data_IF_353029460865
#
_entry.id   IF_353029460865
#
_cell.length_a   1.000
_cell.length_b   1.000
_cell.length_c   1.000
_cell.angle_alpha   90.00
_cell.angle_beta   90.00
_cell.angle_gamma   90.00
#
_symmetry.space_group_name_H-M   'P 1'
#
loop_
_entity.id
_entity.type
_entity.pdbx_description
1 polymer ?
#
# COMPACT_ATOMS: atom_id res chain seq x y z
N UNK A 1 23.35 -0.22 3.83
CA UNK A 1 22.19 -1.13 3.16
C UNK A 1 21.34 0.64 2.95
N UNK A 2 21.14 0.75 1.61
CA UNK A 2 20.57 2.18 1.48
C UNK A 2 18.98 2.13 1.88
N UNK A 3 18.46 3.11 2.96
CA UNK A 3 16.99 3.02 2.98
C UNK A 3 15.88 2.77 1.62
N UNK A 4 15.21 2.17 1.88
CA UNK A 4 14.27 1.79 1.17
C UNK A 4 13.50 2.89 0.66
N UNK A 5 13.54 4.13 0.23
CA UNK A 5 12.80 5.34 0.48
C UNK A 5 12.00 5.19 -1.44
N UNK A 6 11.51 5.07 -1.16
CA UNK A 6 11.16 5.44 -2.95
C UNK A 6 10.15 7.04 -3.04
N UNK A 7 10.73 7.59 -4.24
CA UNK A 7 10.37 8.75 -4.57
C UNK A 7 9.39 9.25 -5.64
N UNK A 8 7.87 9.47 -5.39
CA UNK A 8 7.27 9.31 -7.22
C UNK A 8 7.45 11.20 -7.20
N UNK A 9 8.11 11.27 -8.75
CA UNK A 9 7.91 12.45 -9.22
C UNK A 9 6.89 12.98 -10.24
N UNK A 10 5.86 14.33 -9.79
CA UNK A 10 5.08 14.87 -10.85
C UNK A 10 5.94 15.45 -12.34
N UNK A 11 6.20 15.10 -12.99
CA UNK A 11 6.28 16.31 -14.33
C UNK A 11 5.51 16.44 -15.26
N UNK A 12 5.27 18.33 -14.38
CA UNK A 12 4.21 18.78 -16.16
C UNK A 12 4.89 19.23 -17.22
N UNK A 13 4.77 18.70 -18.54
CA UNK A 13 4.75 19.13 -19.68
C UNK A 13 4.44 20.06 -20.43
N UNK A 14 4.48 21.35 -20.22
CA UNK A 14 4.07 22.58 -20.57
C UNK A 14 4.63 22.56 -22.08
N UNK A 15 3.72 22.61 -22.75
CA UNK A 15 3.94 22.63 -24.50
C UNK A 15 3.53 24.59 -24.63
N UNK A 16 4.65 25.37 -24.76
CA UNK A 16 4.70 26.14 -25.25
C UNK A 16 4.59 26.81 -26.83
N UNK A 17 3.46 26.28 -27.19
CA UNK A 17 3.42 27.11 -28.81
C UNK A 17 3.51 28.45 -29.39
N UNK A 18 4.98 29.03 -29.28
CA UNK A 18 5.71 30.22 -30.45
C UNK A 18 5.35 30.51 -31.43
N UNK A 19 4.16 31.06 -31.49
CA UNK A 19 3.95 32.07 -32.30
C UNK A 19 4.74 33.57 -32.43
N UNK A 20 5.41 33.22 -33.90
CA UNK A 20 6.37 34.18 -34.42
C UNK A 20 5.88 34.70 -35.94
N UNK A 21 5.65 36.42 -35.09
CA UNK A 21 5.58 37.24 -35.74
C UNK A 21 7.16 38.00 -36.12
N UNK A 22 6.90 37.95 -37.20
CA UNK A 22 8.31 38.67 -37.73
C UNK A 22 7.56 40.28 -38.21
N UNK A 23 8.38 40.88 -37.45
CA UNK A 23 8.19 42.93 -37.82
C UNK A 23 9.78 43.21 -37.42
N UNK A 24 10.17 43.49 -38.80
CA UNK A 24 11.42 43.94 -38.96
C UNK A 24 11.32 45.62 -37.83
N UNK A 25 11.91 45.66 -37.15
CA UNK A 25 12.79 46.99 -36.93
C UNK A 25 14.09 47.29 -36.15
N UNK A 26 14.54 48.45 -36.63
CA UNK A 26 15.89 48.47 -36.05
C UNK A 26 16.49 48.11 -34.89
N UNK A 27 17.61 47.89 -34.41
CA UNK A 27 18.20 47.24 -33.35
C UNK A 27 19.09 48.49 -33.02
N UNK A 28 18.78 48.81 -31.40
CA UNK A 28 19.35 49.31 -30.44
C UNK A 28 19.96 48.35 -29.19
N UNK A 29 21.07 48.14 -28.70
CA UNK A 29 21.44 47.28 -27.76
C UNK A 29 20.91 47.61 -26.98
N UNK A 30 19.90 46.06 -26.65
CA UNK A 30 19.05 45.65 -25.55
C UNK A 30 19.86 45.26 -24.49
N UNK A 31 20.05 45.21 -22.93
CA UNK A 31 20.52 44.92 -22.04
C UNK A 31 19.51 43.80 -21.96
N UNK A 32 20.40 42.31 -22.18
CA UNK A 32 19.98 41.04 -22.27
C UNK A 32 19.30 41.15 -20.64
N UNK A 33 18.24 41.29 -20.13
CA UNK A 33 17.56 40.97 -18.64
C UNK A 33 17.64 39.47 -19.28
N UNK A 34 18.51 38.70 -18.46
CA UNK A 34 18.06 37.08 -18.58
C UNK A 34 17.13 36.78 -17.51
N UNK A 35 15.88 36.44 -17.85
CA UNK A 35 14.42 36.42 -17.25
C UNK A 35 15.29 34.99 -16.87
N UNK A 36 15.37 34.61 -14.91
CA UNK A 36 15.46 33.23 -14.66
C UNK A 36 14.05 32.88 -15.35
N UNK A 37 13.79 31.75 -15.64
CA UNK A 37 12.83 30.71 -15.61
C UNK A 37 12.54 30.25 -14.15
N UNK A 38 11.40 30.72 -13.69
CA UNK A 38 11.03 30.01 -12.31
C UNK A 38 11.42 28.53 -12.89
N UNK A 39 12.26 28.23 -12.17
CA UNK A 39 12.58 27.08 -11.92
C UNK A 39 10.92 25.77 -10.75
N UNK A 40 10.81 25.28 -11.80
CA UNK A 40 9.42 24.64 -11.73
C UNK A 40 9.91 23.96 -10.10
N UNK A 41 9.39 23.82 -8.69
CA UNK A 41 9.77 23.12 -7.79
C UNK A 41 9.39 21.77 -8.03
N UNK A 42 10.16 20.92 -8.43
CA UNK A 42 9.79 18.92 -8.38
C UNK A 42 9.11 18.73 -7.12
N UNK A 43 7.67 18.57 -7.58
CA UNK A 43 7.05 18.03 -6.16
C UNK A 43 7.27 16.33 -6.19
N UNK A 44 7.67 15.81 -5.02
CA UNK A 44 8.04 14.75 -4.72
C UNK A 44 7.03 14.09 -3.89
N UNK A 45 7.07 12.84 -3.45
CA UNK A 45 6.33 11.89 -2.30
C UNK A 45 7.31 11.19 -2.23
N UNK A 46 8.20 10.98 -1.20
CA UNK A 46 8.57 9.89 -0.42
C UNK A 46 8.29 8.50 0.45
N UNK A 47 8.27 7.48 0.01
CA UNK A 47 7.01 6.33 0.15
C UNK A 47 8.40 6.04 1.60
N UNK A 48 7.69 5.22 2.39
CA UNK A 48 8.34 3.68 3.47
C UNK A 48 7.71 2.70 3.63
N UNK A 49 8.01 1.00 3.02
CA UNK A 49 7.12 0.51 3.33
C UNK A 49 8.14 -0.62 4.28
N UNK A 50 6.72 -1.02 5.53
CA UNK A 50 7.59 -2.26 6.32
C UNK A 50 6.89 -3.48 5.72
N UNK A 51 7.34 -4.44 6.51
CA UNK A 51 6.67 -5.60 6.78
C UNK A 51 5.33 -5.81 7.36
N UNK A 52 5.05 -7.57 7.48
CA UNK A 52 4.41 -7.78 8.55
C UNK A 52 3.86 -7.11 9.91
N UNK A 53 3.64 -6.48 10.30
CA UNK A 53 2.81 -6.36 12.04
C UNK A 53 2.22 -7.29 12.61
N UNK A 54 3.02 -8.77 13.25
CA UNK A 54 2.15 -9.64 13.46
C UNK A 54 2.67 -9.91 14.97
N UNK A 55 1.28 -9.79 15.23
CA UNK A 55 1.54 -10.03 17.07
C UNK A 55 1.34 -11.58 18.11
N UNK A 56 2.05 -12.40 17.49
CA UNK A 56 1.98 -13.46 18.66
C UNK A 56 1.77 -13.08 19.87
N UNK A 57 1.88 -14.56 20.63
CA UNK A 57 1.39 -14.52 21.82
C UNK A 57 2.68 -14.45 22.74
N UNK A 58 3.61 -14.31 22.36
CA UNK A 58 4.65 -14.23 22.86
C UNK A 58 5.35 -13.23 22.99
N UNK A 59 4.65 -12.37 22.24
CA UNK A 59 4.78 -10.61 23.14
C UNK A 59 3.77 -10.25 23.75
N UNK A 60 2.45 -10.92 23.89
CA UNK A 60 1.16 -10.44 24.86
C UNK A 60 2.19 -10.67 26.28
N UNK A 61 2.30 -12.12 26.35
CA UNK A 61 2.98 -12.30 27.62
C UNK A 61 4.18 -11.75 27.77
N UNK A 62 4.57 -11.10 27.66
CA UNK A 62 5.96 -10.06 27.56
C UNK A 62 5.68 -8.68 28.08
N UNK A 63 4.54 -8.39 27.97
CA UNK A 63 3.68 -6.93 28.06
C UNK A 63 2.43 -6.72 28.82
N UNK A 64 2.94 -6.37 30.44
CA UNK A 64 1.98 -6.31 31.50
C UNK A 64 0.89 -5.15 31.13
N UNK A 65 1.27 -4.18 30.01
CA UNK A 65 0.25 -3.08 29.50
C UNK A 65 0.07 -3.15 28.56
N UNK A 66 0.35 -3.52 27.62
CA UNK A 66 0.22 -3.86 25.71
C UNK A 66 0.99 -2.33 25.29
N UNK A 67 1.83 -1.85 26.18
CA UNK A 67 2.53 -0.78 25.95
C UNK A 67 3.81 -1.00 24.41
N UNK A 68 3.31 -0.82 23.37
CA UNK A 68 4.30 -1.22 22.03
C UNK A 68 5.22 -0.31 21.95
N UNK A 69 4.95 1.03 22.27
CA UNK A 69 5.88 1.88 21.43
C UNK A 69 7.17 1.87 22.18
N UNK A 70 7.59 1.27 22.74
CA UNK A 70 9.36 0.97 23.81
C UNK A 70 9.62 -0.13 22.17
N UNK A 71 8.96 -1.17 21.99
CA UNK A 71 9.55 -1.92 20.96
C UNK A 71 9.82 -1.40 19.34
N UNK A 72 8.84 -0.45 19.03
CA UNK A 72 9.13 0.31 17.99
C UNK A 72 10.55 1.46 18.14
N UNK A 73 10.82 1.86 19.53
CA UNK A 73 11.84 3.10 19.29
C UNK A 73 12.86 3.06 18.65
N UNK A 74 13.30 1.81 18.45
CA UNK A 74 14.70 0.98 17.16
C UNK A 74 14.37 1.41 15.74
N UNK A 75 13.11 1.30 15.22
CA UNK A 75 12.58 1.27 14.31
C UNK A 75 12.33 2.94 13.78
N UNK A 76 11.17 3.62 14.81
CA UNK A 76 11.38 4.45 14.49
C UNK A 76 12.01 5.46 13.57
N UNK A 77 13.62 5.60 13.76
CA UNK A 77 14.71 6.31 12.94
C UNK A 77 14.60 6.06 11.60
N UNK A 78 14.14 4.85 11.15
CA UNK A 78 14.12 3.96 10.02
C UNK A 78 12.69 4.46 9.00
N UNK A 79 11.56 4.74 10.24
CA UNK A 79 10.16 5.34 9.58
C UNK A 79 10.04 6.60 9.12
N UNK A 80 10.98 6.76 8.09
CA UNK A 80 11.02 8.60 7.74
C UNK A 80 10.52 8.52 6.34
N UNK A 81 9.74 9.20 6.06
CA UNK A 81 9.06 9.42 4.72
C UNK A 81 7.92 10.30 4.67
N UNK A 82 7.49 10.83 3.58
CA UNK A 82 6.30 11.33 3.67
C UNK A 82 5.04 10.60 3.68
N UNK A 83 4.90 9.78 3.61
CA UNK A 83 3.69 8.55 3.99
C UNK A 83 4.88 7.33 4.46
N UNK A 84 4.31 6.19 5.52
CA UNK A 84 4.98 5.43 6.04
C UNK A 84 3.51 4.19 6.25
N UNK A 85 3.76 2.92 5.37
CA UNK A 85 2.78 2.44 5.10
C UNK A 85 3.65 0.64 5.54
N UNK A 86 2.10 0.29 6.45
CA UNK A 86 2.23 -0.91 6.99
C UNK A 86 1.68 -2.03 6.62
N UNK A 87 1.70 -3.33 6.85
CA UNK A 87 0.82 -4.40 6.33
C UNK A 87 -0.06 -4.78 7.89
N UNK A 88 -0.55 -4.21 8.82
CA UNK A 88 -1.01 -5.09 9.72
C UNK A 88 -2.15 -6.02 9.94
N UNK A 89 -0.96 -6.73 10.27
CA UNK A 89 -1.60 -8.61 9.98
C UNK A 89 -2.63 -9.02 10.63
N UNK A 90 -2.46 -8.51 11.86
CA UNK A 90 -3.68 -9.47 12.74
C UNK A 90 -4.42 -8.53 12.81
N UNK A 91 -5.77 -8.80 12.88
CA UNK A 91 -7.56 -7.97 14.04
C UNK A 91 -7.00 -7.70 14.89
N UNK A 92 -7.21 -5.97 14.99
CA UNK A 92 -7.34 -5.16 15.96
C UNK A 92 -8.67 -4.95 16.30
N UNK A 93 -9.28 -6.55 17.66
CA UNK A 93 -10.64 -6.18 17.50
C UNK A 93 -11.11 -5.95 19.25
N UNK A 94 -9.94 -5.36 19.97
CA UNK A 94 -9.56 -5.73 21.68
C UNK A 94 -10.02 -6.42 22.15
N UNK A 95 -10.11 -6.31 23.82
CA UNK A 95 -10.46 -7.42 24.50
C UNK A 95 -11.87 -7.71 24.16
N UNK A 96 -13.23 -7.27 23.67
CA UNK A 96 -14.40 -7.22 23.43
C UNK A 96 -14.22 -8.93 22.77
N UNK A 97 -13.35 -8.92 21.81
CA UNK A 97 -13.43 -9.73 20.71
C UNK A 97 -12.45 -11.21 21.34
N UNK A 98 -11.86 -11.26 22.42
CA UNK A 98 -10.37 -11.90 23.52
C UNK A 98 -9.47 -11.74 22.58
N UNK A 99 -8.31 -11.28 23.59
CA UNK A 99 -7.07 -10.83 22.84
C UNK A 99 -6.37 -12.93 22.59
N UNK A 100 -5.82 -12.80 21.61
CA UNK A 100 -5.06 -13.78 21.54
C UNK A 100 -4.12 -14.04 20.22
N UNK A 101 -2.99 -13.90 20.36
CA UNK A 101 -1.47 -14.53 19.33
C UNK A 101 -1.13 -15.69 18.74
N UNK A 102 -2.41 -16.90 18.96
CA UNK A 102 -2.58 -17.77 18.58
C UNK A 102 -3.19 -17.68 17.34
N UNK A 103 -2.46 -18.50 15.94
CA UNK A 103 -2.56 -18.91 14.76
C UNK A 103 -3.84 -19.20 13.86
N UNK A 104 -4.51 -18.75 13.27
CA UNK A 104 -6.35 -18.75 12.46
C UNK A 104 -7.10 -18.00 13.63
N UNK A 105 -6.43 -17.45 14.48
CA UNK A 105 -7.68 -17.00 16.24
C UNK A 105 -7.04 -15.49 16.88
N UNK A 106 -6.13 -14.92 15.85
CA UNK A 106 -5.28 -13.88 15.94
C UNK A 106 -6.28 -12.51 16.55
N UNK A 107 -6.24 -12.18 17.70
CA UNK A 107 -6.70 -10.52 17.60
C UNK A 107 -5.73 -9.64 18.64
N UNK A 108 -5.60 -8.57 18.17
CA UNK A 108 -4.59 -7.51 18.83
C UNK A 108 -5.45 -6.57 19.71
N UNK A 109 -5.25 -6.32 21.24
CA UNK A 109 -5.67 -4.76 21.89
C UNK A 109 -5.38 -3.78 20.69
N UNK A 110 -6.42 -2.81 21.71
CA UNK A 110 -6.90 -1.56 20.71
C UNK A 110 -5.24 -0.55 21.05
N UNK A 111 -4.86 -0.93 21.65
CA UNK A 111 -3.76 -0.24 22.21
C UNK A 111 -2.52 -0.07 20.95
N UNK A 112 -2.53 -1.19 20.50
CA UNK A 112 -1.55 -1.23 18.90
C UNK A 112 -2.12 0.09 18.27
N UNK A 113 -3.39 -0.02 17.68
CA UNK A 113 -3.93 1.01 16.98
C UNK A 113 -3.35 2.07 17.47
N UNK A 114 -3.51 2.55 18.89
CA UNK A 114 -3.19 3.73 19.91
C UNK A 114 -1.85 3.81 19.38
N UNK A 115 -0.83 3.20 19.52
CA UNK A 115 0.20 3.60 19.31
C UNK A 115 0.89 3.87 18.00
N UNK A 116 0.24 2.99 16.72
CA UNK A 116 0.68 3.43 15.08
C UNK A 116 1.10 4.42 15.04
N UNK A 117 0.43 5.82 15.08
CA UNK A 117 0.78 7.12 14.79
C UNK A 117 1.87 8.02 15.79
N UNK A 118 2.17 7.41 16.66
CA UNK A 118 3.27 7.81 17.15
C UNK A 118 4.83 7.15 17.16
N UNK A 119 4.06 6.09 16.64
CA UNK A 119 5.33 5.07 15.92
C UNK A 119 6.26 5.40 14.70
N UNK A 120 4.90 6.53 13.96
CA UNK A 120 5.23 6.91 12.50
C UNK A 120 4.63 6.52 11.34
N UNK A 121 3.18 5.54 11.92
CA UNK A 121 2.69 5.05 10.73
C UNK A 121 1.42 6.12 10.29
N UNK A 122 1.31 6.20 8.96
CA UNK A 122 -0.27 6.85 8.01
C UNK A 122 -0.97 5.86 7.49
N UNK A 123 -0.76 4.94 7.10
CA UNK A 123 -1.44 3.76 6.01
C UNK A 123 -1.31 2.58 6.42
N UNK A 124 -2.22 1.48 6.88
CA UNK A 124 -2.15 -0.12 6.99
C UNK A 124 -3.11 -0.92 5.98
N UNK A 125 -2.40 -1.30 5.03
CA UNK A 125 -2.90 -2.63 4.46
C UNK A 125 -3.14 -3.71 5.05
N UNK A 126 -4.34 -4.08 4.86
CA UNK A 126 -5.39 -5.35 5.97
C UNK A 126 -5.56 -6.27 5.08
N UNK A 127 -5.46 -6.33 3.73
CA UNK A 127 -5.77 -7.20 2.79
C UNK A 127 -5.13 -8.43 2.98
N UNK A 128 -4.73 -9.62 4.06
CA UNK A 128 -3.91 -10.83 4.50
C UNK A 128 -4.47 -12.11 4.98
N UNK A 129 -4.39 -13.07 5.41
CA UNK A 129 -4.56 -14.39 5.66
C UNK A 129 -5.04 -14.35 6.73
N UNK A 130 -4.97 -13.44 7.71
CA UNK A 130 -5.70 -13.67 9.04
C UNK A 130 -6.59 -12.18 9.47
N UNK A 131 -6.51 -11.31 8.07
CA UNK A 131 -7.93 -10.31 7.97
C UNK A 131 -9.16 -10.46 8.28
N UNK A 132 -10.18 -12.40 8.65
CA UNK A 132 -11.22 -12.81 9.16
C UNK A 132 -11.17 -13.58 10.10
N UNK A 133 -9.88 -13.87 10.63
CA UNK A 133 -9.48 -14.58 11.88
C UNK A 133 -10.66 -14.25 13.22
N UNK A 134 -10.96 -13.14 13.52
CA UNK A 134 -12.55 -12.57 14.27
C UNK A 134 -13.64 -12.33 13.29
N UNK A 135 -14.04 -13.12 12.33
CA UNK A 135 -15.36 -12.79 11.32
C UNK A 135 -15.42 -11.29 11.35
N UNK A 136 -16.40 -11.25 11.09
CA UNK A 136 -17.02 -9.73 10.09
C UNK A 136 -17.11 -8.62 11.64
N UNK A 137 -17.23 -9.31 13.04
CA UNK A 137 -17.15 -8.26 14.15
C UNK A 137 -14.98 -7.74 14.56
N UNK A 138 -14.77 -8.61 14.08
CA UNK A 138 -13.25 -8.15 13.71
C UNK A 138 -12.71 -7.58 12.89
N UNK A 139 -13.59 -7.53 11.30
CA UNK A 139 -13.44 -6.67 10.77
C UNK A 139 -13.78 -5.25 10.65
N UNK A 140 -14.96 -4.78 11.54
CA UNK A 140 -15.59 -3.92 11.61
C UNK A 140 -14.90 -2.99 13.39
N UNK A 141 -14.47 -3.59 13.72
CA UNK A 141 -13.66 -3.29 14.96
C UNK A 141 -12.38 -2.97 13.96
N UNK A 142 -11.56 -3.42 13.88
CA UNK A 142 -10.19 -3.07 13.16
C UNK A 142 -10.35 -2.19 12.54
N UNK A 143 -11.00 -1.95 11.65
CA UNK A 143 -11.37 -0.66 10.74
C UNK A 143 -11.70 0.75 11.71
N UNK A 144 -12.67 0.40 12.80
CA UNK A 144 -12.64 1.45 13.79
C UNK A 144 -11.84 1.84 14.67
N UNK A 145 -10.57 0.94 14.80
CA UNK A 145 -9.67 1.35 15.98
C UNK A 145 -8.71 1.99 15.04
N UNK A 146 -8.27 1.63 14.16
CA UNK A 146 -7.23 2.42 13.26
C UNK A 146 -7.81 3.59 12.77
N UNK A 147 -9.28 3.67 12.46
CA UNK A 147 -9.75 5.33 11.65
C UNK A 147 -9.91 6.00 12.77
N UNK A 148 -9.97 5.71 13.76
CA UNK A 148 -10.24 6.98 15.16
C UNK A 148 -8.71 7.07 15.65
N UNK A 149 -7.86 6.48 15.35
CA UNK A 149 -6.38 7.02 15.93
C UNK A 149 -5.89 7.58 14.45
N UNK A 150 -6.22 8.09 13.25
CA UNK A 150 -5.86 8.71 12.48
C UNK A 150 -5.35 8.00 11.08
N UNK A 151 -4.95 6.78 11.19
CA UNK A 151 -4.70 5.81 10.36
C UNK A 151 -5.35 5.58 9.01
N UNK A 152 -4.82 5.84 7.83
CA UNK A 152 -5.82 5.41 6.70
C UNK A 152 -5.75 3.79 6.32
N UNK A 153 -6.87 3.09 5.65
CA UNK A 153 -6.62 1.60 5.29
C UNK A 153 -7.06 1.32 4.37
N UNK A 154 -6.58 0.33 4.21
CA UNK A 154 -6.59 -0.13 2.71
C UNK A 154 -6.77 -1.75 2.77
N UNK A 155 -7.97 -2.49 1.68
CA UNK A 155 -7.82 -3.83 1.15
C UNK A 155 -8.90 -4.20 2.60
N UNK A 156 -9.45 -3.92 3.62
CA UNK A 156 -10.34 -4.23 4.52
C UNK A 156 -11.55 -3.17 4.41
N UNK A 157 -13.03 -3.75 4.60
CA UNK A 157 -14.38 -3.02 4.14
C UNK A 157 -15.28 -3.12 4.78
N UNK A 158 -16.03 -1.90 5.19
CA UNK A 158 -17.13 -2.40 6.01
C UNK A 158 -18.64 -3.01 5.84
N UNK A 159 -18.46 -2.56 4.24
CA UNK A 159 -19.55 -3.12 3.06
C UNK A 159 -18.82 -2.77 1.66
N UNK A 160 -19.94 -3.20 0.91
CA UNK A 160 -19.97 -3.34 -0.24
C UNK A 160 -19.56 -1.94 -0.94
N UNK A 161 -20.54 -0.94 -0.55
CA UNK A 161 -19.90 0.68 -0.83
C UNK A 161 -18.39 1.17 -1.31
N UNK A 162 -17.83 0.82 0.42
CA UNK A 162 -16.60 1.05 0.60
C UNK A 162 -15.42 0.05 0.04
N UNK A 163 -15.48 -1.21 -0.83
CA UNK A 163 -14.78 -2.32 -1.40
C UNK A 163 -14.92 -1.57 -2.70
N UNK A 164 -15.82 -1.02 -3.34
CA UNK A 164 -16.06 -0.55 -5.21
C UNK A 164 -14.97 0.96 -4.77
N UNK A 165 -14.76 1.75 -3.48
CA UNK A 165 -14.20 2.47 -3.75
C UNK A 165 -12.62 2.58 -3.40
N UNK A 166 -11.76 3.28 -4.28
CA UNK A 166 -10.09 3.65 -4.31
C UNK A 166 -9.70 4.22 -3.61
N UNK A 167 -8.84 3.69 -2.51
CA UNK A 167 -8.51 5.31 -1.40
C UNK A 167 -7.69 5.56 -1.74
N UNK A 168 -7.24 6.70 -1.70
CA UNK A 168 -6.71 8.22 -2.57
C UNK A 168 -6.33 8.56 -1.70
N UNK A 169 -4.82 8.82 -1.47
CA UNK A 169 -4.04 9.15 -0.60
C UNK A 169 -3.31 10.56 -1.31
N UNK A 170 -3.74 12.18 -0.92
CA UNK A 170 -3.23 13.08 -1.57
C UNK A 170 -1.59 13.85 -0.89
N UNK A 171 -0.86 13.96 -1.06
CA UNK A 171 0.81 14.28 0.11
C UNK A 171 1.22 15.27 -1.03
N UNK A 172 1.54 16.38 -0.73
CA UNK A 172 2.45 17.20 -1.47
C UNK A 172 2.09 17.78 -2.72
N UNK A 173 0.69 17.06 -3.12
CA UNK A 173 0.15 17.53 -4.55
C UNK A 173 0.05 16.51 -5.23
N UNK A 174 0.59 15.47 -5.03
CA UNK A 174 0.74 14.25 -5.34
C UNK A 174 -0.30 13.40 -5.17
N UNK A 175 -1.58 12.49 -5.80
CA UNK A 175 -2.65 12.02 -5.82
C UNK A 175 -1.82 10.45 -5.71
N UNK A 176 -2.24 9.33 -4.73
CA UNK A 176 -1.47 8.33 -4.62
C UNK A 176 -2.34 7.33 -4.23
N UNK A 177 -3.20 6.32 -5.18
CA UNK A 177 -4.04 5.37 -5.22
C UNK A 177 -3.33 3.87 -4.35
N UNK A 178 -4.11 3.56 -3.04
CA UNK A 178 -3.90 2.58 -2.84
C UNK A 178 -4.91 1.45 -2.94
N UNK A 179 -4.20 0.20 -3.69
CA UNK A 179 -5.27 -1.41 -3.53
C UNK A 179 -4.55 -2.08 -2.82
N UNK A 180 -5.15 -3.02 -2.19
CA UNK A 180 -4.57 -4.37 -1.25
C UNK A 180 -5.49 -5.55 -1.84
N UNK A 181 -4.58 -6.58 -1.87
CA UNK A 181 -5.07 -8.19 -2.14
C UNK A 181 -4.48 -9.10 -1.68
N UNK A 182 -5.29 -10.60 -0.78
CA UNK A 182 -4.40 -11.33 -0.48
C UNK A 182 -4.90 -12.69 -1.46
N UNK A 183 -4.03 -13.66 -1.28
CA UNK A 183 -4.30 -14.74 -1.90
C UNK A 183 -5.40 -15.30 -1.39
N UNK A 184 -6.07 -15.87 -0.15
CA UNK A 184 -6.55 -16.28 0.71
C UNK A 184 -7.07 -16.06 1.88
N UNK A 185 -7.93 -16.00 2.81
CA UNK A 185 -8.15 -15.60 4.21
C UNK A 185 -8.04 -17.20 4.91
N UNK A 186 -7.20 -17.14 6.16
CA UNK A 186 -7.40 -18.64 6.79
C UNK A 186 -8.53 -18.94 7.52
N UNK A 187 -9.58 -18.31 7.57
CA UNK A 187 -11.37 -18.15 7.75
C UNK A 187 -12.07 -17.69 7.36
N UNK A 188 -12.46 -18.95 6.77
CA UNK A 188 -13.83 -18.67 5.47
C UNK A 188 -15.05 -17.46 5.94
N UNK A 189 -14.76 -17.02 4.55
CA UNK A 189 -15.81 -15.74 4.60
C UNK A 189 -17.08 -15.78 4.62
N UNK A 190 -17.97 -15.78 5.16
CA UNK A 190 -19.27 -16.09 4.60
C UNK A 190 -20.04 -15.48 3.26
N UNK A 191 -20.94 -15.86 2.68
CA UNK A 191 -21.21 -15.43 1.15
C UNK A 191 -22.26 -14.01 1.24
N UNK A 192 -22.73 -13.54 2.40
CA UNK A 192 -23.16 -12.33 2.92
C UNK A 192 -21.90 -11.09 3.10
N UNK A 193 -20.60 -11.37 3.64
CA UNK A 193 -19.30 -10.64 4.08
C UNK A 193 -18.13 -10.72 2.99
N UNK A 194 -18.92 -10.68 1.48
CA UNK A 194 -17.96 -11.60 0.76
C UNK A 194 -16.68 -10.39 -0.14
N UNK A 195 -17.64 -8.86 0.31
CA UNK A 195 -16.79 -7.73 0.76
C UNK A 195 -16.05 -6.82 1.14
N UNK A 196 -15.44 -8.39 2.24
CA UNK A 196 -14.74 -7.28 3.39
C UNK A 196 -13.31 -7.37 3.11
N UNK A 197 -12.53 -8.04 1.94
CA UNK A 197 -11.30 -8.35 2.12
C UNK A 197 -11.47 -9.48 -0.13
N UNK A 198 -10.75 -8.50 -0.73
CA UNK A 198 -10.67 -9.18 -2.28
C UNK A 198 -9.58 -9.88 -2.32
N UNK A 199 -9.57 -11.30 -3.05
CA UNK A 199 -8.41 -12.42 -3.18
C UNK A 199 -8.03 -12.00 -4.52
N UNK A 200 -6.64 -12.13 -5.02
CA UNK A 200 -6.03 -12.29 -6.47
C UNK A 200 -6.35 -13.51 -6.78
N UNK A 201 -6.42 -14.88 -5.85
CA UNK A 201 -6.68 -16.13 -6.49
C UNK A 201 -7.64 -16.37 -6.15
N UNK A 202 -8.37 -17.98 -7.35
CA UNK A 202 -9.73 -18.33 -7.04
C UNK A 202 -9.40 -19.38 -5.87
N UNK A 203 -10.22 -20.05 -5.33
CA UNK A 203 -10.72 -21.42 -4.05
C UNK A 203 -9.58 -22.37 -4.77
N UNK A 204 -9.09 -22.68 -5.77
CA UNK A 204 -7.71 -23.26 -6.27
C UNK A 204 -6.53 -22.70 -6.31
N UNK A 205 -6.10 -21.76 -5.28
CA UNK A 205 -5.04 -20.61 -5.25
C UNK A 205 -4.65 -20.63 -7.03
N UNK A 206 -5.74 -20.45 -7.93
CA UNK A 206 -5.17 -20.19 -9.39
C UNK A 206 -5.44 -18.54 -9.69
N UNK A 207 -4.36 -17.55 -10.73
CA UNK A 207 -4.97 -16.40 -10.99
C UNK A 207 -5.40 -16.80 -12.56
N UNK A 208 -6.65 -16.97 -12.25
CA UNK A 208 -7.03 -17.46 -12.97
C UNK A 208 -8.05 -15.89 -14.17
N UNK A 209 -9.30 -15.74 -15.04
CA UNK A 209 -9.67 -15.24 -15.24
C UNK A 209 -10.42 -13.97 -14.88
N UNK A 210 -11.12 -14.47 -13.92
CA UNK A 210 -11.69 -13.82 -13.15
C UNK A 210 -11.44 -12.58 -11.79
N UNK A 211 -10.26 -13.46 -10.96
CA UNK A 211 -9.32 -12.21 -10.66
C UNK A 211 -8.43 -11.34 -11.75
N UNK A 212 -8.21 -11.84 -12.61
CA UNK A 212 -7.15 -11.12 -13.56
C UNK A 212 -8.44 -9.80 -13.94
N UNK A 213 -9.76 -9.67 -14.33
CA UNK A 213 -10.42 -8.51 -14.71
C UNK A 213 -10.98 -8.10 -13.48
N UNK A 214 -11.07 -8.62 -12.29
CA UNK A 214 -11.60 -7.56 -10.92
C UNK A 214 -10.04 -6.53 -10.95
N UNK A 215 -8.64 -7.11 -11.13
CA UNK A 215 -7.67 -6.61 -10.63
C UNK A 215 -7.67 -5.25 -11.97
N UNK A 216 -7.70 -5.66 -13.12
CA UNK A 216 -7.83 -4.84 -13.80
C UNK A 216 -8.85 -3.80 -13.71
N UNK A 217 -9.78 -4.02 -13.21
CA UNK A 217 -11.05 -2.89 -13.11
C UNK A 217 -10.58 -2.01 -12.68
N UNK A 218 -10.01 -2.70 -11.25
CA UNK A 218 -9.49 -2.00 -9.85
C UNK A 218 -8.69 -0.60 -10.19
N UNK A 219 -7.20 -1.43 -11.19
CA UNK A 219 -6.26 -0.29 -11.69
C UNK A 219 -6.72 0.31 -12.18
N UNK A 220 -7.86 0.10 -13.09
CA UNK A 220 -8.08 1.47 -13.76
C UNK A 220 -8.31 2.19 -13.40
N UNK A 221 -9.48 1.72 -12.69
CA UNK A 221 -10.17 3.26 -11.29
C UNK A 221 -9.53 3.99 -10.55
N UNK A 222 -8.25 3.08 -10.26
CA UNK A 222 -7.62 3.77 -9.18
C UNK A 222 -6.57 4.90 -10.46
N UNK A 223 -6.37 4.43 -11.80
CA UNK A 223 -5.22 5.09 -12.42
C UNK A 223 -6.19 6.83 -12.82
N UNK A 224 -7.41 5.94 -13.41
CA UNK A 224 -8.42 7.40 -13.32
C UNK A 224 -8.57 8.76 -12.06
N UNK A 225 -8.19 8.42 -11.15
CA UNK A 225 -8.42 9.12 -9.64
C UNK A 225 -6.98 9.47 -9.27
N UNK A 226 -5.70 8.90 -9.39
CA UNK A 226 -4.61 8.99 -8.78
C UNK A 226 -3.44 9.32 -10.16
N UNK A 227 -2.31 10.16 -9.21
CA UNK A 227 -0.56 9.84 -10.42
C UNK A 227 -0.20 9.45 -10.47
N UNK A 228 -0.26 8.51 -9.36
CA UNK A 228 0.43 6.88 -9.28
C UNK A 228 -0.21 5.84 -8.31
N UNK A 229 -0.26 4.40 -8.80
CA UNK A 229 -1.27 3.48 -7.98
C UNK A 229 -0.19 2.48 -7.35
N UNK A 230 -0.53 2.20 -6.14
CA UNK A 230 0.47 1.05 -5.43
C UNK A 230 -0.39 -0.33 -4.99
N UNK A 231 0.12 -1.23 -5.50
CA UNK A 231 -0.35 -2.66 -4.97
C UNK A 231 -0.33 -2.83 -3.79
N UNK A 232 -0.66 -3.27 -2.95
CA UNK A 232 0.15 -4.25 -1.92
C UNK A 232 -0.73 -5.26 -1.96
N UNK A 233 -0.05 -6.51 -1.57
CA UNK A 233 -0.12 -7.91 -2.47
C UNK A 233 0.43 -8.74 -0.98
N UNK A 234 -0.19 -9.64 -0.47
CA UNK A 234 -0.37 -10.71 0.56
C UNK A 234 -0.19 -11.91 -0.07
N UNK A 235 1.26 -12.37 -0.48
CA UNK A 235 0.95 -13.77 -1.40
C UNK A 235 2.71 -14.24 -1.37
N UNK A 236 2.78 -15.22 -2.02
CA UNK A 236 4.02 -16.24 -1.95
C UNK A 236 3.96 -17.06 -0.99
N UNK A 237 4.90 -17.79 -0.16
CA UNK A 237 4.84 -19.22 0.77
C UNK A 237 5.84 -18.79 1.55
N UNK A 238 5.18 -18.92 2.84
CA UNK A 238 5.94 -18.52 4.36
C UNK A 238 7.13 -18.95 4.49
N UNK A 239 8.01 -18.37 5.47
CA UNK A 239 9.53 -18.60 5.48
C UNK A 239 10.27 -19.34 4.27
N UNK A 240 10.01 -18.95 2.47
CA UNK A 240 10.98 -19.01 2.03
C UNK A 240 11.25 -17.57 0.64
N UNK A 241 12.16 -18.08 0.45
CA UNK A 241 13.21 -16.69 -0.43
C UNK A 241 12.81 -16.91 -1.70
N UNK A 242 11.87 -18.45 -2.43
CA UNK A 242 12.32 -18.21 -3.21
C UNK A 242 10.76 -17.58 -4.09
N UNK A 243 10.43 -17.07 -5.16
CA UNK A 243 9.17 -16.30 -5.70
C UNK A 243 8.43 -18.18 -6.48
N UNK A 244 7.05 -17.97 -5.66
CA UNK A 244 6.07 -19.03 -6.70
C UNK A 244 5.68 -18.47 -7.88
N UNK A 245 4.93 -19.43 -8.78
CA UNK A 245 4.49 -19.03 -9.56
C UNK A 245 3.29 -18.17 -9.88
N UNK A 246 2.14 -17.74 -9.13
CA UNK A 246 1.36 -16.88 -8.67
C UNK A 246 1.85 -15.29 -8.38
N UNK A 247 2.88 -15.20 -8.03
CA UNK A 247 3.49 -14.02 -7.40
C UNK A 247 4.13 -13.73 -9.25
N UNK A 248 4.79 -14.27 -9.43
CA UNK A 248 5.39 -13.86 -11.21
C UNK A 248 4.60 -13.58 -12.24
N UNK A 249 3.09 -14.22 -11.57
CA UNK A 249 2.08 -14.09 -12.85
C UNK A 249 1.44 -12.59 -12.61
N UNK A 250 1.14 -12.77 -11.18
CA UNK A 250 0.39 -11.40 -10.77
C UNK A 250 1.18 -9.91 -11.00
N UNK A 251 2.51 -10.29 -10.62
CA UNK A 251 3.42 -9.29 -11.28
C UNK A 251 3.28 -8.63 -12.58
N UNK A 252 3.74 -9.63 -12.99
CA UNK A 252 4.14 -9.50 -14.38
C UNK A 252 2.08 -8.56 -15.20
N UNK A 253 1.24 -9.30 -14.70
CA UNK A 253 -0.20 -8.93 -15.07
C UNK A 253 -0.36 -7.44 -14.51
N UNK A 254 0.42 -6.72 -13.26
CA UNK A 254 0.17 -5.59 -12.60
C UNK A 254 0.75 -4.28 -13.43
N UNK A 255 2.29 -4.96 -13.75
CA UNK A 255 3.22 -4.34 -14.65
C UNK A 255 2.46 -3.68 -15.84
N UNK A 256 1.85 -4.93 -16.69
CA UNK A 256 1.23 -4.99 -17.95
C UNK A 256 -0.47 -3.87 -17.90
N UNK A 257 -0.77 -3.99 -16.84
CA UNK A 257 -1.83 -2.81 -16.37
C UNK A 257 -1.55 -0.89 -15.88
N UNK A 258 0.15 -1.21 -16.15
CA UNK A 258 0.98 0.33 -15.81
C UNK A 258 0.95 0.67 -13.98
N UNK A 259 0.93 -0.22 -13.08
CA UNK A 259 1.18 0.26 -12.22
C UNK A 259 2.55 -0.14 -11.54
N UNK A 260 2.21 1.84 -10.50
CA UNK A 260 4.16 2.05 -10.41
C UNK A 260 4.63 1.13 -9.33
N UNK A 261 4.01 0.97 -8.26
CA UNK A 261 4.80 0.11 -7.15
C UNK A 261 4.00 -1.39 -6.73
N UNK A 262 4.86 -2.37 -6.30
CA UNK A 262 4.02 -3.24 -5.92
C UNK A 262 4.63 -3.70 -4.45
N UNK A 263 3.86 -3.73 -3.52
CA UNK A 263 4.10 -4.05 -2.13
C UNK A 263 3.83 -5.36 -1.72
N UNK A 264 5.21 -6.20 -1.93
CA UNK A 264 4.58 -7.76 -1.29
C UNK A 264 4.65 -8.18 0.40
N UNK A 265 3.85 -8.78 0.63
CA UNK A 265 3.91 -9.36 2.54
C UNK A 265 3.62 -11.26 2.45
N UNK A 266 3.67 -11.50 3.39
CA UNK A 266 3.72 -12.62 4.01
C UNK A 266 4.20 -13.48 3.98
N UNK A 267 5.78 -14.23 2.99
CA UNK A 267 6.73 -14.76 3.53
C UNK A 267 7.43 -14.43 4.33
N UNK A 268 7.39 -13.97 4.99
CA UNK A 268 8.14 -13.15 6.49
C UNK A 268 9.44 -13.64 6.37
N UNK A 269 9.92 -13.71 5.16
CA UNK A 269 11.12 -13.52 4.59
C UNK A 269 11.71 -11.90 3.95
N UNK A 270 12.66 -11.57 3.80
CA UNK A 270 12.90 -10.81 2.44
C UNK A 270 13.04 -11.41 1.29
N UNK A 271 12.19 -11.40 0.29
CA UNK A 271 12.49 -11.65 -0.91
C UNK A 271 13.21 -10.70 -2.02
N UNK A 272 13.03 -11.04 -2.93
CA UNK A 272 13.60 -10.38 -4.07
C UNK A 272 13.27 -9.16 -4.06
N UNK A 273 13.69 -8.26 -4.42
CA UNK A 273 12.98 -6.86 -5.14
C UNK A 273 13.62 -7.00 -7.11
N UNK A 274 12.60 -6.45 -8.10
CA UNK A 274 12.74 -6.41 -9.34
C UNK A 274 12.06 -5.07 -9.72
N UNK A 275 12.38 -5.15 -10.90
CA UNK A 275 12.36 -3.59 -12.50
C UNK A 275 11.50 -4.65 -13.12
N UNK A 276 10.32 -4.68 -13.57
CA UNK A 276 9.59 -4.83 -14.60
C UNK A 276 9.47 -3.58 -15.26
N UNK A 277 9.65 -4.37 -17.05
CA UNK A 277 9.33 -2.91 -17.59
C UNK A 277 8.41 -3.98 -19.15
N UNK A 278 7.14 -3.37 -18.83
CA UNK A 278 6.12 -3.33 -19.92
C UNK A 278 6.79 -3.25 -21.37
N UNK A 279 6.07 -3.85 -22.60
CA UNK A 279 5.97 -3.39 -23.83
C UNK A 279 5.87 -2.28 -24.21
N UNK A 280 5.23 -1.45 -23.26
CA UNK A 280 4.98 0.13 -23.60
C UNK A 280 5.90 1.18 -22.96
N UNK A 281 7.42 0.30 -22.43
CA UNK A 281 8.33 0.97 -21.59
C UNK A 281 7.92 1.25 -20.38
N UNK A 282 6.45 1.58 -19.40
CA UNK A 282 6.14 1.46 -18.40
C UNK A 282 7.06 0.69 -17.34
N UNK A 283 7.88 1.17 -16.28
CA UNK A 283 8.31 0.19 -15.14
C UNK A 283 7.38 0.52 -14.00
N UNK A 284 7.76 -0.67 -13.61
CA UNK A 284 6.86 -1.26 -11.97
C UNK A 284 8.00 -1.63 -11.12
N UNK A 285 8.60 -0.86 -9.94
CA UNK A 285 9.52 -1.41 -8.88
C UNK A 285 8.38 -2.32 -8.09
N UNK A 286 8.93 -3.64 -7.66
CA UNK A 286 8.58 -4.73 -7.11
C UNK A 286 9.11 -5.06 -6.05
N UNK A 287 8.78 -4.83 -4.89
CA UNK A 287 9.01 -5.87 -3.49
C UNK A 287 8.07 -6.78 -3.53
N UNK A 288 8.60 -8.60 -3.72
CA UNK A 288 8.15 -9.16 -3.59
C UNK A 288 7.92 -10.00 -2.24
N UNK A 289 8.63 -9.52 -0.96
CA UNK A 289 8.27 -9.56 0.16
C UNK A 289 9.59 -8.73 1.23
#
# INVERSE_FOLDING_TARGET
MKNGVIIVRKTKLLLFCALFLTACQQQQPVKKTVCEEPQEKETSVSLTFTGDLLFEQGLYDWWDSYSFGDYFDRLKPYLKGDLVIGNQEVPIGGEELGISGTAYSFNAPVEVAQQLPDVGFDVMTLSNNHSYDRGYDGVKHTLKNLQDNGISTVGLYADQESADEVTVIEKNGIKIAFLAYTYDTNVPIEAEYSFVTKTFLNENHEFDKEHREMLKKDVLAAKEKADAVIVAMHWGNEFTYELNSSQKKAAAYLNDLGVDIIVGNHSHCIQTMDRLINENGKETVVFYS
#
